data_IF_394050108051
#
_entry.id   IF_394050108051
#
_cell.length_a   1.000
_cell.length_b   1.000
_cell.length_c   1.000
_cell.angle_alpha   90.00
_cell.angle_beta   90.00
_cell.angle_gamma   90.00
#
_symmetry.space_group_name_H-M   'P 1'
#
loop_
_entity.id
_entity.type
_entity.pdbx_description
1 polymer ?
#
# COMPACT_ATOMS: atom_id res chain seq x y z
N UNK A 1 -39.24 -13.25 42.13
CA UNK A 1 -38.67 -11.22 42.09
C UNK A 1 -37.61 -11.33 40.57
N UNK A 2 -38.26 -11.07 39.99
CA UNK A 2 -37.86 -10.76 38.45
C UNK A 2 -36.49 -9.30 38.74
N UNK A 3 -35.65 -9.46 38.19
CA UNK A 3 -34.75 -8.19 38.04
C UNK A 3 -35.01 -7.56 37.65
N UNK A 4 -35.33 -6.04 37.71
CA UNK A 4 -35.71 -4.99 37.02
C UNK A 4 -34.31 -4.74 35.92
N UNK A 5 -34.86 -4.43 34.59
CA UNK A 5 -33.40 -3.83 33.60
C UNK A 5 -33.18 -2.71 34.23
N UNK A 6 -32.05 -2.43 34.14
CA UNK A 6 -31.23 -1.16 34.44
C UNK A 6 -31.66 -0.15 33.27
N UNK A 7 -31.73 0.76 33.96
CA UNK A 7 -31.72 2.03 32.91
C UNK A 7 -30.34 1.98 32.14
N UNK A 8 -30.44 2.26 30.68
CA UNK A 8 -29.07 2.24 29.65
C UNK A 8 -28.53 3.50 30.17
N UNK A 9 -26.67 3.07 30.16
CA UNK A 9 -26.06 4.47 30.66
C UNK A 9 -26.03 5.23 29.77
N UNK A 10 -26.63 6.40 30.41
CA UNK A 10 -26.86 7.90 29.61
C UNK A 10 -25.29 8.31 29.45
N UNK A 11 -24.72 7.80 28.09
CA UNK A 11 -23.88 8.50 27.63
C UNK A 11 -23.82 10.03 27.49
N UNK A 12 -23.28 10.86 27.90
CA UNK A 12 -23.07 12.37 28.00
C UNK A 12 -22.95 12.58 26.84
N UNK A 13 -24.00 13.44 25.97
CA UNK A 13 -22.92 14.39 24.57
C UNK A 13 -21.88 14.91 24.82
N UNK A 14 -21.10 14.61 24.07
CA UNK A 14 -19.78 14.65 24.01
C UNK A 14 -19.36 16.90 23.32
N UNK A 15 -19.17 17.19 24.51
CA UNK A 15 -19.38 18.91 23.87
C UNK A 15 -18.80 18.87 22.59
N UNK A 16 -18.00 18.64 21.67
CA UNK A 16 -17.56 18.67 20.55
C UNK A 16 -17.01 17.34 20.31
N UNK A 17 -17.50 17.35 18.53
CA UNK A 17 -16.62 15.87 17.86
C UNK A 17 -15.29 15.69 18.11
N UNK A 18 -15.16 14.42 18.49
CA UNK A 18 -13.48 13.84 18.40
C UNK A 18 -13.19 14.01 17.43
N UNK A 19 -12.24 15.22 16.79
CA UNK A 19 -11.28 15.30 15.62
C UNK A 19 -10.03 15.44 15.97
N UNK A 20 -9.17 15.28 15.61
CA UNK A 20 -7.61 15.55 15.41
C UNK A 20 -7.49 17.09 14.03
N UNK A 21 -7.43 17.95 14.76
CA UNK A 21 -6.72 19.14 13.47
C UNK A 21 -5.67 19.21 12.87
N UNK A 22 -4.71 18.29 13.50
CA UNK A 22 -3.79 18.00 12.77
C UNK A 22 -3.83 17.27 11.66
N UNK A 23 -4.46 15.78 11.20
CA UNK A 23 -4.57 15.06 10.85
C UNK A 23 -5.86 15.72 9.64
N UNK A 24 -6.77 16.52 10.32
CA UNK A 24 -7.28 17.61 9.18
C UNK A 24 -6.56 18.49 8.12
N UNK A 25 -5.50 19.09 8.51
CA UNK A 25 -4.78 19.72 7.41
C UNK A 25 -4.27 18.81 6.57
N UNK A 26 -3.36 17.71 7.21
CA UNK A 26 -2.84 16.88 6.30
C UNK A 26 -3.37 16.61 5.03
N UNK A 27 -4.93 15.86 5.23
CA UNK A 27 -6.05 15.20 4.61
C UNK A 27 -6.65 16.42 3.69
N UNK A 28 -6.14 17.62 3.65
CA UNK A 28 -6.97 18.73 2.92
C UNK A 28 -6.77 18.86 1.87
N UNK A 29 -5.36 18.53 1.54
CA UNK A 29 -4.81 18.74 0.12
C UNK A 29 -5.57 17.34 -0.63
N UNK A 30 -5.58 16.31 0.12
CA UNK A 30 -6.12 15.50 -0.85
C UNK A 30 -7.71 15.16 -1.47
N UNK A 31 -8.72 15.80 -0.23
CA UNK A 31 -9.86 15.98 -0.14
C UNK A 31 -10.32 17.16 -1.28
N UNK A 32 -9.44 17.99 -1.24
CA UNK A 32 -9.94 18.87 -2.42
C UNK A 32 -8.99 19.35 -3.82
N UNK A 33 -8.30 17.87 -3.86
CA UNK A 33 -8.03 17.54 -5.43
C UNK A 33 -9.18 16.51 -5.70
N UNK A 34 -9.77 15.54 -4.90
CA UNK A 34 -10.84 14.92 -4.72
C UNK A 34 -12.04 15.34 -5.40
N UNK A 35 -12.52 16.45 -4.60
CA UNK A 35 -13.52 16.95 -4.97
C UNK A 35 -13.49 17.39 -6.47
N UNK A 36 -12.37 18.47 -6.80
CA UNK A 36 -12.40 19.26 -8.18
C UNK A 36 -12.60 17.97 -8.96
N UNK A 37 -11.62 16.93 -8.99
CA UNK A 37 -12.04 15.87 -10.08
C UNK A 37 -13.74 14.94 -10.24
N UNK A 38 -13.98 14.99 -9.09
CA UNK A 38 -15.60 14.62 -8.91
C UNK A 38 -16.55 16.00 -9.94
N UNK A 39 -16.30 16.90 -9.83
CA UNK A 39 -16.32 18.14 -10.50
C UNK A 39 -16.27 18.31 -11.93
N UNK A 40 -15.51 17.91 -12.05
CA UNK A 40 -14.37 17.80 -13.96
C UNK A 40 -15.31 16.92 -14.45
N UNK A 41 -15.17 15.54 -14.05
CA UNK A 41 -16.08 14.51 -14.42
C UNK A 41 -17.57 15.03 -14.07
N UNK A 42 -18.00 15.57 -13.39
CA UNK A 42 -19.34 15.80 -13.27
C UNK A 42 -20.12 16.79 -14.36
N UNK A 43 -19.05 17.96 -14.62
CA UNK A 43 -19.16 18.58 -15.72
C UNK A 43 -18.65 17.99 -17.16
N UNK A 44 -18.40 17.12 -17.61
CA UNK A 44 -18.32 16.42 -19.02
C UNK A 44 -20.05 15.85 -18.72
N UNK A 45 -20.53 14.59 -18.11
CA UNK A 45 -21.28 14.36 -18.21
C UNK A 45 -22.92 15.58 -17.75
N UNK A 46 -22.77 16.39 -17.48
CA UNK A 46 -24.10 17.45 -17.32
C UNK A 46 -23.53 17.97 -18.32
N UNK A 47 -23.36 18.09 -19.30
CA UNK A 47 -23.41 19.22 -20.89
C UNK A 47 -23.82 17.72 -21.74
N UNK A 48 -23.94 16.68 -21.61
CA UNK A 48 -24.81 15.43 -22.30
C UNK A 48 -26.30 15.55 -21.77
N UNK A 49 -26.39 15.50 -20.35
CA UNK A 49 -27.69 15.23 -20.00
C UNK A 49 -29.02 16.65 -20.22
N UNK A 50 -30.15 16.02 -20.32
CA UNK A 50 -30.69 17.01 -19.97
C UNK A 50 -30.78 18.00 -18.87
N UNK A 51 -31.57 19.12 -18.56
CA UNK A 51 -31.54 19.67 -17.44
C UNK A 51 -32.35 19.20 -16.04
N UNK A 52 -33.11 18.06 -16.62
CA UNK A 52 -33.80 17.68 -14.91
C UNK A 52 -32.69 16.71 -14.46
N UNK A 53 -32.13 15.74 -15.48
CA UNK A 53 -30.99 14.96 -14.97
C UNK A 53 -29.56 15.60 -14.44
N UNK A 54 -29.05 16.31 -14.58
CA UNK A 54 -27.95 17.55 -14.20
C UNK A 54 -27.63 16.91 -13.06
N UNK A 55 -26.82 16.74 -12.19
CA UNK A 55 -26.44 16.56 -11.14
C UNK A 55 -25.59 17.79 -10.58
N UNK A 56 -25.72 18.12 -9.49
CA UNK A 56 -25.56 19.73 -8.45
C UNK A 56 -23.84 19.21 -8.68
N UNK A 57 -22.75 20.65 -8.42
CA UNK A 57 -21.46 20.31 -7.96
C UNK A 57 -21.31 20.02 -6.77
N UNK A 58 -20.50 19.16 -6.23
CA UNK A 58 -19.69 18.68 -4.91
C UNK A 58 -19.14 19.57 -3.95
N UNK A 59 -19.24 20.48 -2.89
CA UNK A 59 -18.37 20.85 -1.98
C UNK A 59 -17.61 20.32 -1.11
N UNK A 60 -16.57 20.72 -1.02
CA UNK A 60 -15.57 19.66 0.13
C UNK A 60 -16.57 19.85 1.80
N UNK A 61 -17.15 20.94 2.03
CA UNK A 61 -17.87 21.00 3.24
C UNK A 61 -19.02 20.20 3.45
N UNK A 62 -19.67 20.07 2.47
CA UNK A 62 -20.70 19.22 2.33
C UNK A 62 -20.88 17.78 2.54
N UNK A 63 -19.26 17.46 1.84
CA UNK A 63 -19.13 15.61 1.51
C UNK A 63 -18.50 15.35 2.53
N UNK A 64 -17.23 16.52 2.98
CA UNK A 64 -17.23 16.15 5.03
C UNK A 64 -17.72 15.96 5.53
N UNK A 65 -19.08 17.02 6.02
CA UNK A 65 -19.42 16.51 6.77
C UNK A 65 -20.77 15.47 6.38
N UNK A 66 -20.56 14.80 5.71
CA UNK A 66 -21.46 13.77 5.21
C UNK A 66 -20.68 12.53 5.43
N UNK A 67 -19.52 11.76 5.05
CA UNK A 67 -18.48 11.59 5.23
C UNK A 67 -18.44 11.08 6.74
N UNK A 68 -18.34 12.19 8.00
CA UNK A 68 -18.06 11.86 9.44
C UNK A 68 -19.95 11.53 9.92
N UNK A 69 -20.49 11.78 9.51
CA UNK A 69 -22.47 11.56 9.81
C UNK A 69 -22.30 10.16 9.42
N UNK A 70 -21.76 9.82 8.46
CA UNK A 70 -21.84 8.18 7.84
C UNK A 70 -21.03 7.43 8.95
N UNK A 71 -19.97 7.64 8.98
CA UNK A 71 -18.90 6.75 9.91
C UNK A 71 -19.16 6.95 11.61
N UNK A 72 -19.84 7.97 11.90
CA UNK A 72 -19.86 8.42 13.13
C UNK A 72 -20.60 6.86 14.01
N UNK A 73 -21.80 6.26 13.02
CA UNK A 73 -22.40 5.00 14.10
C UNK A 73 -21.60 3.77 14.54
N UNK A 74 -20.27 4.21 12.85
CA UNK A 74 -19.78 2.75 13.42
C UNK A 74 -18.48 3.03 14.50
N UNK A 75 -17.96 4.17 14.05
CA UNK A 75 -17.00 4.42 15.44
C UNK A 75 -16.64 3.82 16.60
N UNK A 76 -17.69 4.00 17.11
CA UNK A 76 -17.81 3.04 18.58
C UNK A 76 -17.66 1.82 18.43
N UNK A 77 -18.17 0.85 18.29
CA UNK A 77 -18.04 -0.49 17.79
C UNK A 77 -16.80 -0.66 17.25
N UNK A 78 -15.79 -0.33 16.48
CA UNK A 78 -14.65 -0.32 15.84
C UNK A 78 -13.38 0.15 16.72
N UNK A 79 -13.81 1.35 17.92
CA UNK A 79 -13.19 1.34 18.95
C UNK A 79 -12.87 0.25 20.16
N UNK A 80 -14.11 -0.20 20.40
CA UNK A 80 -14.30 -1.07 21.45
C UNK A 80 -13.86 -2.55 20.84
N UNK A 81 -13.85 -2.95 19.62
CA UNK A 81 -13.03 -3.85 18.72
C UNK A 81 -11.56 -3.64 19.15
N UNK A 82 -10.83 -2.49 18.55
CA UNK A 82 -10.02 -2.42 18.62
C UNK A 82 -9.17 -2.25 20.32
N UNK A 83 -9.88 -2.19 20.90
CA UNK A 83 -9.41 -1.93 22.23
C UNK A 83 -9.48 -3.65 22.77
N UNK A 84 -10.22 -4.35 22.14
CA UNK A 84 -10.33 -6.05 22.62
C UNK A 84 -9.38 -6.72 22.29
N UNK A 85 -8.91 -6.57 21.01
CA UNK A 85 -7.88 -7.31 20.04
C UNK A 85 -6.76 -7.13 20.47
N UNK A 86 -6.56 -8.48 20.95
CA UNK A 86 -5.02 -8.99 21.41
C UNK A 86 -3.87 -8.28 20.49
N UNK A 87 -2.64 -7.91 20.82
CA UNK A 87 -1.82 -7.31 19.92
C UNK A 87 -1.55 -8.20 18.73
N UNK A 88 -1.82 -8.12 17.64
CA UNK A 88 -1.43 -8.80 16.87
C UNK A 88 0.82 -9.00 17.04
N UNK A 89 0.90 -10.21 16.65
CA UNK A 89 1.90 -10.57 16.99
C UNK A 89 3.28 -9.63 16.13
N UNK A 90 2.47 -8.99 14.95
CA UNK A 90 3.73 -8.43 14.08
C UNK A 90 4.02 -6.73 14.73
N UNK A 91 3.07 -6.69 15.53
CA UNK A 91 3.01 -5.93 16.59
C UNK A 91 4.60 -5.31 17.78
N UNK A 92 4.74 -6.89 18.09
CA UNK A 92 5.53 -6.56 19.07
C UNK A 92 7.36 -6.52 18.21
N UNK A 93 7.30 -6.69 17.33
CA UNK A 93 8.39 -7.09 16.54
C UNK A 93 8.72 -5.52 16.37
N UNK A 94 7.92 -4.60 16.49
CA UNK A 94 7.85 -3.04 16.11
C UNK A 94 7.84 -2.33 17.34
N UNK A 95 7.17 -2.85 18.39
CA UNK A 95 7.22 -2.18 19.46
C UNK A 95 8.65 -2.49 20.52
N UNK A 96 9.34 -3.49 19.99
CA UNK A 96 10.39 -3.78 20.35
C UNK A 96 11.69 -2.94 19.78
N UNK A 97 11.62 -2.12 18.78
CA UNK A 97 12.10 -1.52 18.00
C UNK A 97 12.30 -0.08 18.44
N UNK A 98 11.07 0.44 19.36
CA UNK A 98 11.19 1.77 19.62
C UNK A 98 11.56 2.14 20.74
N UNK A 99 12.89 0.82 20.97
CA UNK A 99 13.34 0.86 22.95
C UNK A 99 14.95 1.49 22.35
N UNK A 100 15.70 1.05 21.19
CA UNK A 100 17.14 1.05 21.34
C UNK A 100 17.55 2.02 19.78
N UNK A 101 17.80 3.56 19.94
CA UNK A 101 18.56 3.82 18.70
C UNK A 101 19.86 3.17 18.80
N UNK A 102 20.63 3.27 17.06
CA UNK A 102 21.66 3.09 17.42
C UNK A 102 22.00 1.05 17.35
N UNK A 103 21.01 0.57 15.87
CA UNK A 103 20.93 -0.74 15.59
C UNK A 103 20.54 -0.78 13.66
N UNK A 104 21.28 -0.72 12.84
CA UNK A 104 21.39 -0.49 11.58
C UNK A 104 20.54 -2.02 11.43
N UNK A 105 19.77 -2.17 10.63
CA UNK A 105 19.26 -3.01 9.77
C UNK A 105 20.22 -4.38 9.29
N UNK A 106 21.81 -4.39 9.48
CA UNK A 106 22.83 -5.08 9.34
C UNK A 106 22.33 -6.45 10.75
N UNK A 107 22.28 -5.84 11.89
CA UNK A 107 22.07 -6.57 12.86
C UNK A 107 20.99 -7.63 12.90
N UNK A 108 19.80 -7.25 12.06
CA UNK A 108 18.62 -8.08 11.88
C UNK A 108 18.57 -9.27 11.17
N UNK A 109 20.08 -9.39 10.66
CA UNK A 109 20.32 -10.17 9.28
C UNK A 109 21.98 -10.77 9.66
N UNK A 110 22.42 -10.84 10.90
CA UNK A 110 23.82 -11.28 11.24
C UNK A 110 24.26 -12.14 12.08
N UNK A 111 23.59 -11.78 13.26
CA UNK A 111 23.99 -11.33 14.48
C UNK A 111 23.04 -12.20 15.56
N UNK A 112 21.73 -13.59 15.29
CA UNK A 112 21.50 -14.84 15.86
C UNK A 112 21.22 -15.67 15.20
N UNK A 113 22.01 -17.23 15.41
CA UNK A 113 22.00 -17.97 15.53
C UNK A 113 20.72 -18.67 14.00
N UNK A 114 21.23 -19.24 12.94
CA UNK A 114 20.27 -18.92 11.66
C UNK A 114 20.55 -20.50 12.27
N UNK A 115 19.64 -21.01 13.06
CA UNK A 115 18.79 -22.13 12.86
C UNK A 115 18.20 -22.39 11.68
N UNK A 116 18.63 -23.43 10.50
CA UNK A 116 18.07 -24.00 9.43
C UNK A 116 16.44 -23.68 9.35
N UNK A 117 15.73 -22.62 8.21
CA UNK A 117 14.42 -23.31 7.38
C UNK A 117 14.77 -24.76 6.99
N UNK A 118 14.41 -26.02 8.04
CA UNK A 118 14.20 -27.07 7.20
C UNK A 118 13.23 -27.20 6.47
N UNK A 119 13.65 -26.82 5.26
CA UNK A 119 12.75 -26.51 4.04
C UNK A 119 14.14 -26.88 3.37
N UNK A 120 14.67 -28.11 2.94
CA UNK A 120 15.57 -28.69 1.65
C UNK A 120 14.74 -28.62 0.18
N UNK A 121 15.05 -27.41 -0.47
CA UNK A 121 14.81 -27.40 -1.36
C UNK A 121 15.85 -27.90 -2.64
N UNK A 122 15.08 -28.88 -2.91
CA UNK A 122 15.90 -29.75 -4.04
C UNK A 122 15.87 -29.15 -5.43
N UNK A 123 17.44 -28.85 -5.66
CA UNK A 123 17.60 -28.09 -6.99
C UNK A 123 17.35 -29.21 -8.17
N UNK A 124 16.66 -29.79 -8.50
CA UNK A 124 16.87 -31.18 -9.37
C UNK A 124 17.11 -30.20 -10.50
N UNK A 125 18.19 -29.32 -10.94
CA UNK A 125 18.88 -29.01 -12.39
C UNK A 125 20.14 -28.61 -12.58
N UNK A 126 20.55 -29.78 -12.63
CA UNK A 126 22.10 -29.17 -12.52
C UNK A 126 22.80 -28.08 -13.73
N UNK A 127 22.29 -27.14 -13.59
CA UNK A 127 22.61 -26.74 -15.29
C UNK A 127 22.30 -24.97 -14.80
N UNK A 128 23.04 -24.26 -13.74
CA UNK A 128 23.10 -22.87 -14.01
C UNK A 128 22.07 -22.29 -14.03
N UNK A 129 21.36 -22.15 -12.89
CA UNK A 129 20.56 -21.58 -12.81
C UNK A 129 20.48 -19.72 -13.04
N UNK A 130 19.73 -18.61 -14.13
CA UNK A 130 20.30 -17.49 -14.57
C UNK A 130 19.78 -16.54 -12.52
N UNK A 131 20.96 -16.58 -12.14
CA UNK A 131 21.30 -15.97 -10.77
C UNK A 131 20.57 -14.19 -10.92
N UNK A 132 19.86 -13.62 -9.95
CA UNK A 132 19.31 -12.29 -9.72
C UNK A 132 20.43 -11.30 -9.72
N UNK A 133 21.60 -11.47 -10.00
CA UNK A 133 22.93 -10.56 -10.26
C UNK A 133 23.08 -10.75 -11.45
N UNK A 134 22.66 -12.01 -12.50
CA UNK A 134 22.87 -11.78 -13.81
C UNK A 134 21.72 -11.25 -14.58
N UNK A 135 20.32 -11.13 -13.69
CA UNK A 135 19.12 -10.27 -13.99
C UNK A 135 19.79 -9.06 -14.20
N UNK A 136 20.10 -8.19 -12.64
CA UNK A 136 20.84 -6.59 -12.71
C UNK A 136 21.50 -6.47 -13.79
N UNK A 137 22.60 -7.39 -13.85
CA UNK A 137 23.75 -7.24 -15.23
C UNK A 137 22.96 -6.94 -16.71
N UNK A 138 21.81 -7.71 -17.03
CA UNK A 138 20.90 -7.20 -18.03
C UNK A 138 20.20 -6.29 -17.98
N UNK A 139 19.95 -5.78 -17.00
CA UNK A 139 19.08 -4.87 -16.78
C UNK A 139 19.59 -3.34 -17.11
N UNK A 140 21.22 -3.57 -16.56
CA UNK A 140 21.81 -2.43 -16.65
C UNK A 140 23.12 -2.28 -17.24
N UNK A 141 23.37 -3.63 -18.08
CA UNK A 141 25.30 -3.10 -18.71
C UNK A 141 24.51 -3.55 -20.36
N UNK A 142 23.25 -3.79 -20.74
CA UNK A 142 22.68 -3.70 -22.27
C UNK A 142 23.17 -2.38 -23.23
N UNK A 143 23.93 -1.57 -22.44
CA UNK A 143 23.97 -0.12 -22.95
C UNK A 143 25.26 0.34 -23.51
N UNK A 144 26.87 -0.76 -23.46
CA UNK A 144 27.66 -0.51 -23.55
C UNK A 144 28.44 -1.77 -24.13
N UNK A 145 28.39 -1.82 -25.79
CA UNK A 145 29.33 -2.74 -26.45
C UNK A 145 28.91 -3.57 -26.95
N UNK A 146 29.10 -3.99 -28.53
CA UNK A 146 30.04 -3.52 -29.74
C UNK A 146 29.78 -4.77 -30.13
N UNK A 147 29.99 -5.02 -31.82
CA UNK A 147 30.24 -5.93 -32.73
C UNK A 147 30.97 -7.29 -32.05
N UNK A 148 31.11 -8.42 -32.97
CA UNK A 148 31.77 -9.56 -33.01
C UNK A 148 31.19 -10.24 -34.68
N UNK A 149 31.89 -9.76 -35.25
CA UNK A 149 32.62 -10.48 -36.76
C UNK A 149 31.69 -11.86 -37.29
N UNK A 150 31.32 -11.49 -37.98
CA UNK A 150 31.07 -12.33 -39.37
C UNK A 150 32.31 -13.16 -39.00
N UNK A 151 32.16 -14.50 -39.26
CA UNK A 151 32.91 -15.70 -39.43
C UNK A 151 32.64 -16.89 -40.04
N UNK A 152 32.15 -16.69 -41.73
CA UNK A 152 32.14 -18.20 -42.03
C UNK A 152 32.71 -18.03 -43.53
N UNK A 153 33.77 -18.45 -43.96
CA UNK A 153 34.27 -17.64 -45.01
C UNK A 153 33.90 -19.28 -45.83
N UNK A 154 33.13 -19.09 -46.97
CA UNK A 154 32.29 -20.65 -47.86
C UNK A 154 33.60 -21.20 -48.56
N UNK A 155 33.93 -22.80 -47.87
CA UNK A 155 34.39 -23.51 -49.21
C UNK A 155 33.45 -24.12 -50.39
N UNK A 156 33.83 -23.23 -51.63
CA UNK A 156 33.43 -24.06 -52.86
C UNK A 156 34.59 -23.53 -53.73
N UNK A 157 36.03 -24.47 -54.48
CA UNK A 157 35.78 -24.84 -55.94
C UNK A 157 36.24 -23.89 -56.94
N UNK A 158 36.95 -23.94 -57.53
CA UNK A 158 37.62 -24.65 -58.38
C UNK A 158 39.06 -24.51 -59.29
N UNK A 159 39.41 -25.47 -60.11
CA UNK A 159 40.75 -25.32 -60.05
C UNK A 159 40.76 -25.13 -62.00
N UNK A 160 42.11 -24.73 -62.21
CA UNK A 160 42.58 -24.92 -63.58
C UNK A 160 43.32 -23.80 -64.61
N UNK A 161 44.55 -23.81 -64.82
CA UNK A 161 45.25 -23.69 -66.07
C UNK A 161 45.50 -21.84 -66.22
#
# INVERSE_FOLDING_TARGET
>A
MSPSPSPPDQVLPMPRPFRDPAWEQAELAYHTLAVANLNALTRSYNLMAPKIAQKPYYTLERELRRCFADVAPQLADAIRERSTRPPTKVTRVVARTRGTTTGGVLDRLGADEWTGHEGTIRDESDDKSYGFKQFWRDLFGGAAGGEQKTETASRQRRNVA
#
